data_IF_173770079175
#
_entry.id   IF_173770079175
#
_cell.length_a   1.000
_cell.length_b   1.000
_cell.length_c   1.000
_cell.angle_alpha   90.00
_cell.angle_beta   90.00
_cell.angle_gamma   90.00
#
_symmetry.space_group_name_H-M   'P 1'
#
loop_
_entity.id
_entity.type
_entity.pdbx_description
1 polymer ?
#
# COMPACT_ATOMS: atom_id res chain seq x y z
N UNK A 1 -0.91 32.56 -25.81
CA UNK A 1 -1.23 31.37 -25.02
C UNK A 1 -2.64 30.94 -25.21
N UNK A 2 -3.08 30.21 -26.54
CA UNK A 2 -4.21 29.49 -26.67
C UNK A 2 -4.95 28.79 -24.44
N UNK A 3 -5.87 28.77 -24.67
CA UNK A 3 -6.10 28.61 -23.00
C UNK A 3 -5.99 26.91 -22.66
N UNK A 4 -6.13 26.50 -21.69
CA UNK A 4 -6.11 24.91 -21.80
C UNK A 4 -7.05 24.23 -22.21
N UNK A 5 -6.71 23.31 -23.68
CA UNK A 5 -7.84 22.51 -24.39
C UNK A 5 -8.30 21.39 -23.35
N UNK A 6 -9.52 21.69 -22.94
CA UNK A 6 -10.07 20.31 -21.97
C UNK A 6 -10.68 20.00 -23.27
N UNK A 7 -10.20 18.41 -24.15
CA UNK A 7 -10.93 17.58 -24.91
C UNK A 7 -12.01 16.97 -24.13
N UNK A 8 -13.32 17.40 -23.53
CA UNK A 8 -14.18 16.64 -22.72
C UNK A 8 -15.49 16.54 -23.20
N UNK A 9 -16.33 16.29 -22.82
CA UNK A 9 -17.47 15.78 -23.33
C UNK A 9 -18.49 16.26 -21.43
N UNK A 10 -19.08 17.23 -21.68
CA UNK A 10 -19.74 17.60 -20.14
C UNK A 10 -20.87 17.01 -20.35
N UNK A 11 -21.17 16.07 -19.06
CA UNK A 11 -22.46 15.17 -19.32
C UNK A 11 -23.50 15.90 -18.09
N UNK A 12 -24.46 16.15 -18.13
CA UNK A 12 -25.60 16.65 -17.08
C UNK A 12 -25.38 15.59 -16.00
N UNK A 13 -24.97 15.79 -14.63
CA UNK A 13 -25.11 15.52 -13.93
C UNK A 13 -26.85 15.31 -13.14
N UNK A 14 -27.03 16.36 -13.11
CA UNK A 14 -28.49 16.91 -12.52
C UNK A 14 -28.85 18.24 -13.64
N UNK A 15 -29.74 18.95 -13.24
CA UNK A 15 -30.54 20.02 -14.06
C UNK A 15 -29.56 21.22 -13.78
N UNK A 16 -28.54 21.25 -12.90
CA UNK A 16 -27.94 22.28 -12.47
C UNK A 16 -26.68 22.35 -12.11
N UNK A 17 -25.54 20.64 -12.31
CA UNK A 17 -24.10 20.55 -12.39
C UNK A 17 -24.05 19.88 -13.69
N UNK A 18 -22.69 20.07 -14.09
CA UNK A 18 -22.25 19.35 -15.41
C UNK A 18 -20.92 18.56 -14.65
N UNK A 19 -20.73 17.05 -15.34
CA UNK A 19 -19.21 16.31 -14.85
C UNK A 19 -18.92 15.93 -15.92
N UNK A 20 -17.28 16.05 -15.90
CA UNK A 20 -16.89 15.84 -17.08
C UNK A 20 -15.08 14.89 -16.77
N UNK A 21 -14.89 14.18 -17.05
CA UNK A 21 -13.57 13.49 -16.75
C UNK A 21 -12.97 13.25 -18.13
N UNK A 22 -11.29 14.00 -17.59
CA UNK A 22 -10.28 14.52 -18.40
C UNK A 22 -9.20 13.86 -18.20
N UNK A 23 -8.24 13.74 -19.23
CA UNK A 23 -6.61 13.31 -18.83
C UNK A 23 -6.06 14.64 -18.85
N UNK A 24 -5.55 15.23 -17.94
CA UNK A 24 -4.74 16.76 -18.01
C UNK A 24 -3.59 16.20 -17.33
N UNK A 25 -2.25 16.97 -18.04
CA UNK A 25 -1.14 16.70 -17.90
C UNK A 25 -0.56 17.22 -16.71
N UNK A 26 -0.02 16.97 -16.02
CA UNK A 26 0.40 17.74 -14.31
C UNK A 26 1.21 19.16 -14.47
N UNK A 27 1.73 19.23 -15.70
CA UNK A 27 2.18 20.82 -15.54
C UNK A 27 1.07 21.61 -16.03
N UNK A 28 -0.05 21.31 -16.34
CA UNK A 28 -1.72 22.29 -16.42
C UNK A 28 -2.15 22.34 -15.44
N UNK A 29 -1.99 20.89 -14.70
CA UNK A 29 -2.96 20.46 -13.27
C UNK A 29 -2.64 21.62 -12.35
N UNK A 30 -1.21 21.70 -12.46
CA UNK A 30 -0.41 22.87 -11.53
C UNK A 30 -1.13 24.69 -11.97
N UNK A 31 -0.68 24.62 -13.44
CA UNK A 31 -0.71 25.91 -13.57
C UNK A 31 -2.06 26.50 -13.43
N UNK A 32 -3.03 25.41 -13.88
CA UNK A 32 -4.54 25.64 -13.63
C UNK A 32 -5.20 25.55 -12.22
N UNK A 33 -5.17 24.97 -11.55
CA UNK A 33 -5.59 24.79 -10.31
C UNK A 33 -5.12 25.11 -8.54
N UNK A 34 -6.51 25.33 -7.96
CA UNK A 34 -6.05 26.28 -6.94
C UNK A 34 -6.79 26.15 -5.74
N UNK A 35 -6.12 25.74 -4.44
CA UNK A 35 -6.91 25.53 -3.15
C UNK A 35 -7.70 26.74 -2.56
N UNK A 36 -9.06 26.55 -2.43
CA UNK A 36 -9.79 27.33 -1.57
C UNK A 36 -9.85 27.23 -0.26
N UNK A 37 -9.11 27.88 0.32
CA UNK A 37 -8.73 27.78 1.78
C UNK A 37 -10.66 28.05 2.80
N UNK A 38 -11.68 27.86 1.96
CA UNK A 38 -13.08 28.05 2.57
C UNK A 38 -13.75 26.73 2.40
N UNK A 39 -13.42 25.72 1.54
CA UNK A 39 -14.10 24.56 1.31
C UNK A 39 -12.85 23.34 1.90
N UNK A 40 -11.00 23.49 1.90
CA UNK A 40 -10.38 22.57 1.80
C UNK A 40 -9.83 22.63 3.37
N UNK A 41 -9.46 21.34 3.77
CA UNK A 41 -8.91 21.23 5.52
C UNK A 41 -7.64 21.81 5.00
N UNK A 42 -7.31 22.06 6.33
CA UNK A 42 -5.42 22.51 6.41
C UNK A 42 -4.59 20.88 6.03
N UNK A 43 -3.27 21.61 4.79
CA UNK A 43 -2.57 20.25 4.76
C UNK A 43 -1.55 19.35 5.85
N UNK A 44 -1.46 18.34 5.60
CA UNK A 44 -0.91 17.65 6.09
C UNK A 44 0.69 17.22 5.83
N UNK A 45 1.63 17.50 6.35
CA UNK A 45 3.10 17.71 5.69
C UNK A 45 3.58 16.25 5.88
N UNK A 46 3.21 15.57 6.57
CA UNK A 46 3.62 14.19 6.66
C UNK A 46 3.23 12.98 5.41
N UNK A 47 1.86 13.48 4.99
CA UNK A 47 1.03 12.86 3.81
C UNK A 47 1.71 13.09 2.62
N UNK A 48 1.90 14.57 2.38
CA UNK A 48 2.86 14.99 1.14
C UNK A 48 4.23 14.34 1.23
N UNK A 49 5.11 14.52 2.23
CA UNK A 49 6.27 13.46 2.20
C UNK A 49 6.11 11.92 1.87
N UNK A 50 4.94 11.46 2.08
CA UNK A 50 4.92 9.99 1.57
C UNK A 50 4.96 9.75 -0.22
N UNK A 51 3.29 10.78 -0.17
CA UNK A 51 3.53 10.85 -1.78
C UNK A 51 4.40 11.17 -2.78
N UNK A 52 5.52 12.28 -2.37
CA UNK A 52 6.87 12.68 -2.70
C UNK A 52 7.65 11.18 -2.77
N UNK A 53 8.28 10.74 -2.06
CA UNK A 53 8.89 9.47 -1.95
C UNK A 53 8.36 8.30 -2.40
N UNK A 54 6.91 8.25 -2.92
CA UNK A 54 6.24 7.33 -4.12
C UNK A 54 6.82 7.39 -5.19
N UNK A 55 6.72 9.14 -5.98
CA UNK A 55 7.16 9.74 -6.88
C UNK A 55 8.55 9.54 -7.41
N UNK A 56 9.14 9.66 -6.18
CA UNK A 56 10.92 9.82 -6.54
C UNK A 56 11.16 8.11 -6.41
N UNK A 57 10.61 7.24 -5.90
CA UNK A 57 11.73 5.82 -5.26
C UNK A 57 10.77 5.15 -6.59
N UNK A 58 10.37 5.63 -7.56
CA UNK A 58 9.82 4.45 -8.74
C UNK A 58 9.88 5.20 -9.92
N UNK A 59 9.69 4.48 -11.31
CA UNK A 59 9.79 4.93 -12.68
C UNK A 59 8.23 5.01 -12.85
N UNK A 60 7.75 6.64 -13.40
CA UNK A 60 6.68 7.09 -14.24
C UNK A 60 5.77 6.14 -14.35
N UNK A 61 5.70 5.42 -15.34
CA UNK A 61 5.20 4.26 -15.92
C UNK A 61 4.70 3.19 -14.28
N UNK A 62 5.25 3.21 -13.60
CA UNK A 62 4.96 2.36 -12.31
C UNK A 62 4.06 3.04 -11.60
N UNK A 63 3.80 4.15 -11.75
CA UNK A 63 3.18 4.87 -10.90
C UNK A 63 1.54 4.99 -11.40
N UNK A 64 0.79 4.25 -10.15
CA UNK A 64 -0.44 4.71 -9.95
C UNK A 64 -1.18 5.97 -9.28
N UNK A 65 -1.93 6.94 -9.84
CA UNK A 65 -2.16 8.23 -9.21
C UNK A 65 -4.14 7.71 -9.51
N UNK A 66 -4.81 7.04 -8.24
CA UNK A 66 -5.98 7.82 -8.45
C UNK A 66 -6.46 9.31 -9.05
N UNK A 67 -7.55 9.22 -9.64
CA UNK A 67 -8.21 10.29 -10.33
C UNK A 67 -8.39 11.57 -9.32
N UNK A 68 -7.75 13.27 -9.53
CA UNK A 68 -8.12 14.03 -8.84
C UNK A 68 -9.45 14.90 -8.91
N UNK A 69 -10.24 15.30 -8.14
CA UNK A 69 -11.32 15.93 -8.57
C UNK A 69 -11.72 17.44 -8.53
N UNK A 70 -11.81 18.01 -9.20
CA UNK A 70 -12.02 19.54 -9.44
C UNK A 70 -13.44 20.63 -9.37
N UNK A 71 -13.24 21.36 -9.71
CA UNK A 71 -14.55 22.23 -9.86
C UNK A 71 -14.13 23.25 -10.85
N UNK A 72 -15.58 23.50 -11.66
CA UNK A 72 -15.16 25.03 -12.19
C UNK A 72 -16.19 25.45 -11.71
N UNK A 73 -16.13 26.82 -10.81
CA UNK A 73 -17.39 27.44 -10.49
C UNK A 73 -18.01 28.60 -11.50
N UNK A 74 -16.76 29.05 -12.43
CA UNK A 74 -17.32 30.29 -13.49
C UNK A 74 -17.15 29.56 -14.56
N UNK A 75 -18.54 28.93 -15.00
CA UNK A 75 -18.68 28.44 -16.54
C UNK A 75 -18.48 29.62 -17.86
N UNK A 76 -18.63 30.63 -17.08
CA UNK A 76 -18.10 31.72 -18.10
C UNK A 76 -16.36 31.44 -18.30
N UNK A 77 -15.48 30.87 -17.86
CA UNK A 77 -14.07 30.80 -18.00
C UNK A 77 -14.29 29.92 -19.08
N UNK A 78 -15.19 28.89 -19.45
CA UNK A 78 -14.85 28.20 -20.55
C UNK A 78 -15.57 28.83 -22.18
N UNK A 79 -14.60 28.89 -22.97
CA UNK A 79 -15.18 29.39 -24.23
C UNK A 79 -15.47 27.55 -24.85
N UNK A 80 -15.89 27.76 -26.26
CA UNK A 80 -16.29 26.92 -27.07
C UNK A 80 -15.76 26.97 -28.55
N UNK A 81 -14.51 25.96 -28.63
CA UNK A 81 -13.90 26.60 -30.29
C UNK A 81 -14.07 25.35 -31.08
N UNK A 82 -13.16 25.22 -32.54
CA UNK A 82 -13.52 24.14 -33.80
C UNK A 82 -13.11 22.81 -32.84
N UNK A 83 -11.91 22.71 -31.78
CA UNK A 83 -11.27 21.65 -31.76
C UNK A 83 -12.39 21.05 -30.04
N UNK A 84 -12.81 21.75 -29.12
CA UNK A 84 -13.71 21.53 -28.30
C UNK A 84 -14.01 22.55 -27.12
N UNK A 85 -14.04 22.13 -26.00
CA UNK A 85 -13.89 22.83 -25.04
C UNK A 85 -12.39 23.78 -24.29
N UNK A 86 -12.40 25.01 -23.84
CA UNK A 86 -11.00 25.65 -23.78
C UNK A 86 -11.38 26.65 -22.10
N UNK A 87 -10.41 25.70 -21.01
CA UNK A 87 -10.31 26.90 -20.11
C UNK A 87 -9.30 27.94 -20.45
N UNK A 88 -10.49 29.45 -20.23
CA UNK A 88 -8.96 30.94 -20.80
C UNK A 88 -8.30 30.80 -19.87
N UNK A 89 -6.99 31.37 -20.34
CA UNK A 89 -5.89 31.89 -19.62
C UNK A 89 -5.95 32.66 -18.35
N UNK A 90 -5.53 32.22 -17.71
CA UNK A 90 -5.54 32.86 -15.80
C UNK A 90 -6.86 32.13 -15.67
N UNK A 91 -7.81 31.55 -16.01
CA UNK A 91 -9.31 30.66 -15.38
C UNK A 91 -8.43 29.61 -14.27
N UNK A 92 -8.70 29.49 -13.06
CA UNK A 92 -8.94 28.46 -11.87
C UNK A 92 -9.99 27.56 -11.56
N UNK A 93 -9.20 26.45 -11.50
CA UNK A 93 -10.26 25.35 -11.05
C UNK A 93 -10.02 25.25 -9.67
N UNK A 94 -10.61 24.70 -8.82
CA UNK A 94 -10.96 24.76 -7.63
C UNK A 94 -10.97 23.03 -7.17
N UNK A 95 -9.66 22.99 -6.37
CA UNK A 95 -9.25 21.62 -5.72
C UNK A 95 -10.47 20.89 -4.73
N UNK A 96 -11.15 19.99 -4.86
CA UNK A 96 -12.52 19.27 -4.24
C UNK A 96 -11.24 17.85 -3.55
N UNK A 97 -10.89 16.90 -4.17
CA UNK A 97 -10.07 15.90 -3.83
C UNK A 97 -8.77 15.87 -4.85
N UNK A 98 -8.02 15.08 -3.46
CA UNK A 98 -6.42 15.03 -4.61
C UNK A 98 -5.61 16.00 -3.82
N UNK A 99 -5.95 17.18 -3.20
CA UNK A 99 -4.92 18.36 -2.70
C UNK A 99 -3.62 17.90 -2.38
N UNK A 100 -3.35 17.10 -1.45
CA UNK A 100 -1.90 16.18 -1.01
C UNK A 100 -1.14 15.64 -2.07
N UNK A 101 -1.82 15.57 -3.33
CA UNK A 101 -1.44 14.37 -4.57
C UNK A 101 -0.83 15.33 -5.72
N UNK A 102 -1.77 16.62 -5.90
CA UNK A 102 -1.25 17.79 -6.69
C UNK A 102 -0.04 18.60 -6.07
N UNK A 103 -0.53 18.85 -4.49
CA UNK A 103 0.88 19.48 -4.41
C UNK A 103 2.03 18.71 -3.91
N UNK A 104 2.09 17.04 -3.98
CA UNK A 104 3.47 16.40 -3.94
C UNK A 104 3.87 16.44 -5.39
N UNK A 105 3.32 16.65 -6.34
CA UNK A 105 3.40 16.91 -7.77
C UNK A 105 4.13 17.84 -7.96
N UNK A 106 3.46 18.99 -7.25
CA UNK A 106 4.64 20.29 -7.25
C UNK A 106 6.00 20.42 -6.65
N UNK A 107 5.46 19.95 -5.48
CA UNK A 107 6.91 19.97 -4.97
C UNK A 107 8.04 18.90 -5.37
N UNK A 108 7.72 18.04 -6.11
CA UNK A 108 8.79 16.39 -6.48
C UNK A 108 9.49 17.80 -8.11
N UNK A 109 8.31 18.35 -8.85
CA UNK A 109 9.22 19.20 -9.81
C UNK A 109 9.84 19.95 -9.36
N UNK A 110 9.44 21.06 -8.05
CA UNK A 110 10.41 22.03 -7.06
C UNK A 110 12.00 21.11 -6.98
N UNK A 111 11.85 20.35 -6.32
CA UNK A 111 12.78 19.42 -6.16
C UNK A 111 13.97 19.31 -7.23
N UNK A 112 13.43 18.51 -7.72
CA UNK A 112 14.42 18.08 -9.32
C UNK A 112 14.90 19.69 -9.88
N UNK A 113 13.82 21.00 -10.12
CA UNK A 113 14.70 22.07 -10.42
C UNK A 113 15.94 22.78 -9.49
N UNK A 114 15.40 22.11 -8.31
CA UNK A 114 16.76 22.55 -7.69
C UNK A 114 17.64 21.73 -7.89
N UNK A 115 17.94 20.30 -7.69
CA UNK A 115 18.96 19.66 -7.85
C UNK A 115 19.53 20.15 -9.13
N UNK A 116 18.47 20.26 -10.49
CA UNK A 116 19.49 20.24 -11.77
C UNK A 116 19.96 21.60 -11.48
N UNK A 117 19.44 22.96 -11.25
CA UNK A 117 20.40 24.05 -11.06
C UNK A 117 21.75 23.80 -9.88
N UNK A 118 21.89 23.17 -8.71
CA UNK A 118 22.63 23.15 -8.20
C UNK A 118 23.43 22.05 -9.42
N UNK A 119 23.34 21.37 -10.26
CA UNK A 119 24.37 20.16 -10.68
C UNK A 119 25.45 21.73 -11.95
N UNK A 120 24.00 22.25 -12.46
CA UNK A 120 24.28 23.20 -13.44
C UNK A 120 25.37 24.11 -12.87
N UNK A 121 25.63 24.24 -12.09
CA UNK A 121 26.64 25.38 -11.08
C UNK A 121 27.87 24.39 -11.23
N UNK A 122 28.09 23.19 -10.78
CA UNK A 122 29.31 22.32 -10.81
C UNK A 122 29.52 22.23 -12.33
N UNK A 123 29.01 21.93 -13.15
CA UNK A 123 29.19 21.69 -14.20
C UNK A 123 29.43 22.88 -15.00
N UNK A 124 29.03 23.90 -14.59
CA UNK A 124 29.86 25.39 -14.84
C UNK A 124 31.02 25.85 -14.59
N UNK A 125 31.51 25.02 -13.30
CA UNK A 125 32.88 24.94 -12.32
C UNK A 125 33.71 24.56 -13.27
N UNK A 126 32.98 22.97 -13.61
CA UNK A 126 34.42 21.92 -13.97
C UNK A 126 34.71 22.41 -15.40
N UNK A 127 33.40 23.11 -16.07
CA UNK A 127 33.64 23.29 -17.59
C UNK A 127 34.60 24.61 -17.50
N UNK A 128 34.70 25.62 -16.17
CA UNK A 128 35.90 26.75 -16.20
C UNK A 128 37.22 25.62 -16.12
N UNK A 129 37.31 24.67 -15.15
CA UNK A 129 38.57 24.30 -14.83
C UNK A 129 39.22 23.28 -16.48
N UNK A 130 37.90 22.72 -17.31
CA UNK A 130 38.47 21.54 -18.18
C UNK A 130 39.07 22.92 -19.00
N UNK A 131 38.49 23.97 -19.34
CA UNK A 131 39.48 25.05 -20.28
C UNK A 131 40.49 25.43 -20.20
N UNK A 132 41.44 25.59 -18.66
CA UNK A 132 42.27 26.03 -17.86
C UNK A 132 43.19 24.38 -18.29
N UNK A 133 42.64 23.21 -18.20
CA UNK A 133 43.92 22.27 -18.05
C UNK A 133 42.76 20.97 -19.42
N UNK A 134 43.56 21.61 -20.70
CA UNK A 134 42.47 20.30 -21.48
C UNK A 134 42.76 18.95 -21.89
N UNK A 135 44.12 18.79 -21.45
CA UNK A 135 44.94 17.46 -20.98
C UNK A 135 44.51 16.49 -20.02
N UNK A 136 43.66 16.97 -18.89
CA UNK A 136 43.01 16.46 -17.47
C UNK A 136 42.30 15.47 -18.23
N UNK A 137 42.12 14.76 -18.79
CA UNK A 137 41.32 13.40 -18.50
C UNK A 137 40.33 12.46 -17.68
N UNK A 138 40.84 13.14 -16.30
CA UNK A 138 39.84 12.80 -15.04
C UNK A 138 38.59 14.04 -14.72
N UNK A 139 39.32 15.02 -14.94
CA UNK A 139 38.25 16.44 -15.19
C UNK A 139 37.51 16.49 -16.71
N UNK A 140 37.90 15.62 -17.24
CA UNK A 140 36.99 15.62 -18.40
C UNK A 140 36.06 14.40 -18.39
N UNK A 141 36.47 13.42 -17.91
CA UNK A 141 35.25 12.44 -17.59
C UNK A 141 34.13 12.96 -16.41
N UNK A 142 34.98 14.01 -15.33
CA UNK A 142 34.15 14.04 -14.30
C UNK A 142 32.94 15.39 -14.75
N UNK A 143 33.34 16.25 -15.90
CA UNK A 143 32.42 17.06 -16.33
C UNK A 143 31.16 16.39 -16.92
N UNK A 144 31.59 15.09 -17.97
CA UNK A 144 30.70 13.94 -18.85
C UNK A 144 29.78 13.65 -18.11
N UNK A 145 30.52 12.91 -16.72
CA UNK A 145 28.97 12.07 -16.15
C UNK A 145 28.75 13.73 -14.93
N UNK A 146 28.70 14.48 -14.96
CA UNK A 146 27.92 15.57 -14.08
C UNK A 146 27.05 16.35 -15.16
N UNK A 147 27.23 16.11 -16.23
CA UNK A 147 26.39 16.67 -17.74
C UNK A 147 25.28 15.41 -17.63
N UNK A 148 25.98 14.25 -17.63
CA UNK A 148 25.03 12.62 -18.09
C UNK A 148 23.71 13.27 -16.67
N UNK A 149 24.28 13.42 -15.21
CA UNK A 149 23.29 13.27 -14.35
C UNK A 149 21.84 14.67 -14.45
N UNK A 150 22.70 15.79 -15.24
CA UNK A 150 22.16 16.71 -15.25
C UNK A 150 20.94 16.25 -16.30
N UNK A 151 21.12 15.85 -17.35
CA UNK A 151 20.16 15.31 -18.47
C UNK A 151 19.25 14.13 -17.73
N UNK A 152 19.84 13.26 -17.06
CA UNK A 152 19.11 12.41 -16.17
C UNK A 152 17.92 12.97 -15.39
N UNK A 153 18.06 13.95 -14.42
CA UNK A 153 17.43 14.46 -13.72
C UNK A 153 15.81 15.30 -14.84
N UNK A 154 16.59 16.18 -15.81
CA UNK A 154 15.93 17.07 -16.28
C UNK A 154 15.08 16.35 -17.19
N UNK A 155 15.31 15.35 -17.92
CA UNK A 155 14.61 13.93 -19.10
C UNK A 155 13.48 13.72 -17.45
N UNK A 156 13.89 13.12 -16.40
CA UNK A 156 12.69 12.92 -15.43
C UNK A 156 11.71 14.13 -15.30
N UNK A 157 12.34 15.06 -14.88
CA UNK A 157 11.41 16.21 -14.93
C UNK A 157 10.38 16.54 -15.72
N UNK A 158 10.59 16.41 -17.08
CA UNK A 158 9.87 16.55 -17.88
C UNK A 158 8.87 15.69 -18.09
N UNK A 159 9.05 14.26 -18.14
CA UNK A 159 8.49 13.06 -17.85
C UNK A 159 7.33 13.56 -16.93
N UNK A 160 7.46 13.58 -15.93
CA UNK A 160 6.52 13.86 -14.95
C UNK A 160 5.80 15.10 -15.32
N UNK A 161 6.54 16.35 -15.56
CA UNK A 161 5.19 16.92 -15.77
C UNK A 161 4.83 16.80 -17.68
N UNK A 162 5.01 16.01 -18.04
CA UNK A 162 4.19 15.71 -19.25
C UNK A 162 3.11 14.25 -19.25
N UNK A 163 3.51 13.76 -17.78
CA UNK A 163 2.43 12.99 -17.37
C UNK A 163 1.28 13.18 -17.58
N UNK A 164 0.21 12.42 -17.54
CA UNK A 164 -1.29 12.62 -17.42
C UNK A 164 -1.90 12.20 -16.24
N UNK A 165 -2.90 12.71 -15.39
CA UNK A 165 -3.62 12.71 -14.28
C UNK A 165 -5.38 12.56 -15.32
N UNK A 166 -5.89 11.82 -14.21
CA UNK A 166 -7.26 11.36 -14.84
C UNK A 166 -7.93 12.39 -13.62
N UNK A 167 -8.95 13.61 -14.62
CA UNK A 167 -9.50 14.43 -13.63
C UNK A 167 -10.50 14.35 -13.73
N UNK A 168 -11.68 14.59 -12.59
CA UNK A 168 -13.49 14.56 -12.55
C UNK A 168 -13.34 16.25 -12.51
N UNK A 169 -13.93 17.06 -13.27
CA UNK A 169 -14.64 18.25 -12.96
C UNK A 169 -15.58 18.33 -12.71
N UNK A 170 -16.64 18.85 -11.92
CA UNK A 170 -18.04 19.33 -11.38
C UNK A 170 -17.98 20.97 -12.13
N UNK A 171 -18.94 20.95 -12.82
CA UNK A 171 -18.80 22.39 -13.45
C UNK A 171 -20.29 23.26 -12.88
N UNK A 172 -20.56 24.13 -12.79
CA UNK A 172 -21.72 25.01 -12.50
C UNK A 172 -21.42 25.01 -10.85
N UNK A 173 -21.44 24.43 -10.25
CA UNK A 173 -21.03 24.50 -8.18
C UNK A 173 -20.69 25.80 -7.75
N UNK A 174 -21.91 25.83 -6.85
CA UNK A 174 -21.23 26.97 -6.00
C UNK A 174 -20.56 26.90 -4.48
N UNK A 175 -20.10 27.64 -4.09
CA UNK A 175 -19.25 27.48 -3.18
C UNK A 175 -20.00 26.85 -1.78
N UNK A 176 -21.28 27.04 -1.55
CA UNK A 176 -21.28 25.97 -0.20
C UNK A 176 -21.85 24.34 -0.71
N UNK A 177 -22.09 24.18 -2.36
CA UNK A 177 -22.09 22.74 -3.12
C UNK A 177 -20.70 22.58 -2.89
N UNK A 178 -19.32 22.78 -3.28
CA UNK A 178 -18.50 22.82 -2.65
C UNK A 178 -18.13 22.47 -1.93
N UNK A 179 -18.11 23.20 -0.68
CA UNK A 179 -17.93 22.88 0.78
C UNK A 179 -19.00 21.33 1.00
N UNK A 180 -19.95 21.33 0.55
CA UNK A 180 -21.40 20.34 1.03
C UNK A 180 -20.46 18.67 0.43
N UNK A 181 -20.20 18.80 -1.04
CA UNK A 181 -19.52 17.95 -1.73
C UNK A 181 -17.93 17.53 -1.03
N UNK A 182 -17.17 18.51 -0.77
CA UNK A 182 -15.95 18.00 -0.05
C UNK A 182 -16.53 17.15 1.09
N UNK A 183 -17.17 18.10 1.84
CA UNK A 183 -17.53 16.89 3.06
C UNK A 183 -18.06 15.55 2.67
N UNK A 184 -19.08 15.12 1.84
CA UNK A 184 -19.54 13.72 1.33
C UNK A 184 -18.61 13.18 1.02
N UNK A 185 -17.39 13.70 -0.17
CA UNK A 185 -16.35 12.96 -0.25
C UNK A 185 -15.61 12.85 0.55
N UNK A 186 -15.23 13.65 1.80
CA UNK A 186 -14.35 12.51 2.79
C UNK A 186 -15.45 12.01 4.10
N UNK A 187 -16.57 11.89 4.14
CA UNK A 187 -17.75 11.15 5.03
C UNK A 187 -17.98 10.24 4.74
N UNK A 188 -18.70 9.59 3.15
CA UNK A 188 -19.23 9.09 2.86
C UNK A 188 -18.44 8.52 1.79
N UNK A 189 -17.47 8.68 1.46
CA UNK A 189 -15.98 7.57 0.72
C UNK A 189 -15.99 6.32 1.82
N UNK A 190 -16.76 5.33 1.56
CA UNK A 190 -16.29 4.10 2.05
C UNK A 190 -14.87 3.76 2.11
N UNK A 191 -13.75 3.59 2.93
CA UNK A 191 -12.65 3.56 3.04
C UNK A 191 -12.29 2.25 1.68
N UNK A 192 -11.59 2.04 0.79
CA UNK A 192 -11.47 0.67 0.31
C UNK A 192 -10.39 -0.05 1.47
N UNK A 193 -12.21 -1.40 1.89
CA UNK A 193 -11.62 -2.12 2.90
C UNK A 193 -10.01 -2.69 2.87
N UNK A 194 -9.51 -2.92 3.91
CA UNK A 194 -8.23 -3.59 4.08
C UNK A 194 -7.51 -4.47 2.93
N UNK A 195 -8.63 -5.53 2.82
CA UNK A 195 -8.65 -6.40 2.16
C UNK A 195 -8.66 -6.19 0.67
N UNK A 196 -9.95 -5.69 0.34
CA UNK A 196 -9.57 -5.28 -1.08
C UNK A 196 -8.30 -4.47 -1.25
N UNK A 197 -7.65 -3.57 -0.93
CA UNK A 197 -6.38 -3.03 -0.74
C UNK A 197 -5.54 -4.43 -1.09
N UNK A 198 -5.51 -4.93 -0.49
CA UNK A 198 -3.99 -6.18 -0.09
C UNK A 198 -4.25 -6.78 -1.52
N UNK A 199 -5.45 -7.34 -1.93
CA UNK A 199 -5.91 -7.91 -3.48
C UNK A 199 -5.84 -7.35 -4.49
N UNK A 200 -5.70 -5.86 -4.65
CA UNK A 200 -5.36 -5.36 -5.87
C UNK A 200 -3.98 -4.59 -5.77
N UNK A 201 -3.91 -4.33 -4.81
CA UNK A 201 -2.14 -4.13 -4.58
C UNK A 201 -1.17 -5.17 -5.17
N UNK A 202 -1.00 -4.74 -6.56
CA UNK A 202 0.50 -5.72 -7.24
C UNK A 202 1.62 -5.13 -7.00
N UNK A 203 2.13 -4.40 -6.38
CA UNK A 203 2.93 -3.51 -6.08
C UNK A 203 4.17 -3.99 -4.96
N UNK A 204 2.97 -4.23 -3.81
CA UNK A 204 3.67 -4.88 -2.66
C UNK A 204 4.12 -6.49 -2.97
N UNK A 205 5.63 -6.97 -3.16
CA UNK A 205 5.94 -8.14 -3.47
C UNK A 205 5.10 -9.53 -2.14
N UNK A 206 4.77 -8.82 -0.58
CA UNK A 206 4.17 -9.57 -0.16
C UNK A 206 2.53 -10.26 -0.36
N UNK A 207 1.70 -9.18 -0.91
CA UNK A 207 0.43 -9.63 -1.62
C UNK A 207 0.71 -10.57 -3.20
N UNK A 208 1.77 -9.90 -3.95
CA UNK A 208 1.68 -10.91 -4.81
C UNK A 208 2.30 -12.43 -4.65
N UNK A 209 3.03 -12.38 -3.53
CA UNK A 209 2.79 -13.98 -3.21
C UNK A 209 2.22 -14.37 -2.30
N UNK A 210 1.04 -13.59 -1.62
CA UNK A 210 -0.25 -13.98 -1.08
C UNK A 210 -1.05 -14.19 -2.25
N UNK A 211 -1.23 -13.62 -3.12
CA UNK A 211 -1.66 -13.69 -4.35
C UNK A 211 -1.72 -15.14 -4.90
N UNK A 212 -0.70 -15.32 -5.83
CA UNK A 212 -0.03 -16.57 -5.83
C UNK A 212 -1.00 -17.91 -4.98
N UNK A 213 -0.09 -17.90 -3.65
CA UNK A 213 -0.60 -19.27 -3.22
C UNK A 213 -2.13 -19.38 -2.88
N UNK A 214 -3.13 -18.34 -2.96
CA UNK A 214 -4.16 -18.19 -2.87
C UNK A 214 -4.96 -19.34 -4.29
N UNK A 215 -4.11 -18.42 -5.21
CA UNK A 215 -4.91 -18.56 -6.38
C UNK A 215 -4.18 -19.85 -6.84
N UNK A 216 -3.53 -20.60 -6.44
CA UNK A 216 -2.96 -22.70 -6.61
C UNK A 216 -2.80 -23.44 -5.65
N UNK A 217 -3.16 -22.93 -4.54
CA UNK A 217 -2.92 -23.75 -2.89
C UNK A 217 -4.18 -24.58 -2.91
N UNK A 218 -4.75 -26.37 -3.04
CA UNK A 218 -6.12 -26.28 -2.97
C UNK A 218 -6.90 -26.14 -1.54
N UNK A 219 -5.86 -26.74 -0.68
CA UNK A 219 -6.16 -26.30 0.36
C UNK A 219 -6.76 -25.20 1.05
N UNK A 220 -6.36 -24.24 0.79
CA UNK A 220 -6.20 -22.68 1.02
C UNK A 220 -7.54 -22.17 0.94
N UNK A 221 -7.98 -22.59 -0.97
CA UNK A 221 -9.13 -22.16 -1.67
C UNK A 221 -10.36 -23.40 -1.18
N UNK A 222 -9.52 -24.70 -0.59
CA UNK A 222 -11.19 -25.47 0.20
C UNK A 222 -11.71 -24.42 1.33
N UNK A 223 -10.80 -24.38 2.25
CA UNK A 223 -10.83 -23.32 3.28
C UNK A 223 -11.36 -21.72 3.59
N UNK A 224 -11.78 -21.68 2.33
CA UNK A 224 -11.80 -20.07 2.28
C UNK A 224 -11.13 -19.21 2.44
N UNK A 225 -10.91 -17.94 1.41
CA UNK A 225 -10.17 -16.34 1.54
C UNK A 225 -11.34 -15.58 1.20
N UNK A 226 -11.23 -14.71 2.03
CA UNK A 226 -12.18 -13.74 1.88
C UNK A 226 -11.57 -12.26 1.29
N UNK A 227 -12.16 -11.56 0.27
CA UNK A 227 -10.93 -10.75 -0.44
C UNK A 227 -12.12 -9.11 -0.25
N UNK A 228 -13.55 -9.20 0.24
CA UNK A 228 -14.30 -8.09 -0.08
C UNK A 228 -14.82 -7.50 1.79
N UNK A 229 -14.44 -8.01 2.34
CA UNK A 229 -15.24 -7.20 3.64
C UNK A 229 -13.96 -7.79 5.03
N UNK A 230 -14.18 -7.13 6.01
CA UNK A 230 -13.88 -8.18 7.48
C UNK A 230 -14.73 -9.25 7.46
N UNK A 231 -14.05 -10.76 8.31
CA UNK A 231 -14.91 -11.85 8.43
C UNK A 231 -16.11 -11.31 9.68
N UNK A 232 -16.63 -11.73 9.02
CA UNK A 232 -18.23 -11.18 9.94
C UNK A 232 -18.58 -12.87 10.65
N UNK A 233 -19.27 -12.84 11.39
CA UNK A 233 -20.19 -14.11 12.70
C UNK A 233 -20.88 -14.92 11.41
N UNK A 234 -21.28 -14.51 9.98
CA UNK A 234 -22.04 -15.06 9.34
C UNK A 234 -21.11 -16.13 8.25
N UNK A 235 -19.76 -15.63 8.08
CA UNK A 235 -18.48 -15.60 7.13
C UNK A 235 -18.13 -16.64 7.15
N UNK A 236 -18.18 -18.25 6.38
CA UNK A 236 -17.30 -18.94 6.91
C UNK A 236 -15.71 -19.65 6.60
N UNK A 237 -15.69 -18.61 5.41
CA UNK A 237 -14.28 -18.53 5.42
C UNK A 237 -13.50 -18.48 6.32
N UNK A 238 -12.17 -19.26 6.31
CA UNK A 238 -11.03 -19.33 6.85
C UNK A 238 -10.66 -18.01 7.46
N UNK A 239 -9.83 -17.38 6.37
CA UNK A 239 -9.32 -16.37 6.60
C UNK A 239 -9.29 -15.20 5.40
N UNK A 240 -8.90 -14.25 5.73
CA UNK A 240 -9.00 -12.91 4.88
C UNK A 240 -7.73 -12.35 4.41
N UNK A 241 -7.09 -11.70 3.25
CA UNK A 241 -6.52 -11.68 2.92
C UNK A 241 -5.66 -10.37 3.85
N UNK A 242 -6.21 -9.47 4.53
CA UNK A 242 -5.41 -8.37 5.99
C UNK A 242 -4.73 -9.64 6.77
N UNK A 243 -5.60 -10.85 6.84
CA UNK A 243 -5.43 -11.99 7.97
C UNK A 243 -3.80 -12.48 7.26
N UNK A 244 -4.09 -12.96 6.05
CA UNK A 244 -2.90 -13.91 5.25
C UNK A 244 -1.30 -12.67 5.57
N UNK A 245 -1.57 -11.29 5.12
CA UNK A 245 -1.07 -10.51 5.08
C UNK A 245 0.32 -10.45 6.30
N UNK A 246 -0.55 -10.47 7.57
CA UNK A 246 -0.29 -10.58 9.05
C UNK A 246 0.49 -11.35 8.86
N UNK A 247 -0.25 -12.97 8.84
CA UNK A 247 0.36 -14.53 9.03
C UNK A 247 1.42 -14.66 8.41
N UNK A 248 1.49 -14.20 7.26
CA UNK A 248 2.68 -14.44 6.29
C UNK A 248 3.86 -13.89 6.89
N UNK A 249 3.75 -12.38 7.26
CA UNK A 249 4.76 -11.37 7.67
C UNK A 249 5.19 -12.15 9.20
N UNK A 250 4.36 -12.60 9.73
CA UNK A 250 4.75 -13.52 11.08
C UNK A 250 5.54 -14.83 10.95
N UNK A 251 5.33 -15.56 9.69
CA UNK A 251 5.85 -16.19 9.33
C UNK A 251 7.07 -16.25 8.95
N UNK A 252 7.20 -15.15 7.87
CA UNK A 252 8.81 -14.82 7.58
C UNK A 252 9.77 -14.19 8.41
N UNK A 253 9.26 -13.40 9.65
CA UNK A 253 10.17 -12.27 9.70
C UNK A 253 9.80 -12.97 11.42
N UNK A 254 9.02 -13.27 12.28
CA UNK A 254 9.31 -13.55 13.82
C UNK A 254 8.26 -12.25 14.12
N UNK A 255 7.98 -11.37 13.37
CA UNK A 255 7.19 -9.82 13.99
C UNK A 255 6.35 -9.37 13.42
N UNK A 256 5.57 -8.41 14.30
CA UNK A 256 4.44 -8.57 13.25
C UNK A 256 4.07 -7.47 12.73
N UNK A 257 5.21 -6.76 11.94
CA UNK A 257 4.95 -5.71 11.39
C UNK A 257 6.53 -5.84 9.90
N UNK A 258 5.95 -5.74 9.07
CA UNK A 258 6.85 -6.39 7.85
C UNK A 258 7.50 -5.11 7.42
N UNK A 259 8.86 -5.31 7.49
CA UNK A 259 10.31 -4.46 7.25
C UNK A 259 10.28 -4.41 5.70
N UNK A 260 11.42 -2.95 5.47
CA UNK A 260 11.56 -3.19 4.06
C UNK A 260 12.92 -4.08 3.67
N UNK A 261 13.64 -4.58 4.43
CA UNK A 261 14.40 -6.14 4.27
C UNK A 261 13.06 -6.86 3.87
N UNK A 262 12.55 -7.37 4.40
CA UNK A 262 11.43 -8.23 3.73
C UNK A 262 11.24 -7.77 2.53
N UNK A 263 10.35 -7.20 1.94
CA UNK A 263 9.73 -6.77 0.71
C UNK A 263 11.07 -6.54 -0.24
N UNK A 264 12.48 -6.49 0.19
CA UNK A 264 13.52 -6.66 -0.74
C UNK A 264 13.92 -8.02 -1.03
N UNK A 265 13.63 -8.23 -0.04
CA UNK A 265 14.31 -10.43 -0.23
C UNK A 265 13.04 -11.16 -0.85
N UNK A 266 11.75 -10.70 -0.83
CA UNK A 266 10.91 -11.59 -1.39
C UNK A 266 11.19 -10.60 -2.86
N UNK A 267 11.26 -9.85 -3.22
CA UNK A 267 11.58 -9.37 -4.62
C UNK A 267 12.68 -9.68 -5.45
N UNK A 268 13.58 -10.61 -4.55
CA UNK A 268 14.96 -10.88 -4.81
C UNK A 268 14.98 -12.54 -5.42
N UNK A 269 14.13 -13.15 -4.12
CA UNK A 269 13.60 -14.82 -4.85
C UNK A 269 12.14 -14.75 -4.62
N UNK A 270 11.26 -14.53 -4.76
CA UNK A 270 9.72 -14.83 -4.74
C UNK A 270 9.12 -15.71 -5.10
N UNK A 271 10.01 -16.86 -5.56
CA UNK A 271 9.72 -18.38 -5.42
C UNK A 271 10.01 -19.19 -4.26
N UNK A 272 10.82 -18.89 -3.19
CA UNK A 272 11.13 -19.13 -2.35
C UNK A 272 9.93 -18.96 -1.34
N UNK A 273 9.43 -17.85 -0.93
CA UNK A 273 8.31 -17.34 -0.22
C UNK A 273 6.57 -17.67 -0.51
N UNK A 274 6.56 -17.88 -2.09
CA UNK A 274 6.04 -18.86 -2.64
C UNK A 274 5.63 -20.07 -2.29
N UNK A 275 6.84 -20.73 -2.04
CA UNK A 275 7.04 -22.03 -1.86
C UNK A 275 6.71 -22.55 -0.30
N UNK A 276 7.56 -21.66 0.47
CA UNK A 276 7.24 -21.50 1.68
C UNK A 276 6.09 -21.52 2.27
N UNK A 277 5.06 -20.41 1.62
CA UNK A 277 3.43 -20.02 2.17
C UNK A 277 2.96 -21.47 1.90
N UNK A 278 3.21 -21.87 0.26
CA UNK A 278 2.41 -23.03 0.49
C UNK A 278 2.57 -24.02 1.14
N UNK A 279 3.79 -24.66 1.27
CA UNK A 279 4.21 -25.82 2.51
C UNK A 279 3.12 -25.29 3.72
N UNK A 280 3.36 -24.16 4.34
CA UNK A 280 2.79 -23.70 5.65
C UNK A 280 1.52 -24.46 5.47
N UNK A 281 0.44 -23.91 4.37
CA UNK A 281 -1.11 -24.34 4.35
C UNK A 281 -1.49 -25.48 4.18
N UNK A 282 -0.79 -26.09 3.11
CA UNK A 282 -0.66 -27.73 2.64
C UNK A 282 -0.70 -28.62 3.86
N UNK A 283 0.39 -28.64 4.74
CA UNK A 283 0.51 -28.58 5.90
C UNK A 283 -0.58 -28.58 7.10
N UNK A 284 -1.07 -27.21 7.02
CA UNK A 284 -1.45 -27.22 8.42
C UNK A 284 -2.95 -27.01 7.80
N UNK A 285 -3.83 -26.79 7.26
CA UNK A 285 -4.89 -26.77 6.57
C UNK A 285 -4.96 -28.48 7.01
N UNK A 286 -5.04 -29.38 6.37
CA UNK A 286 -5.86 -31.07 6.81
C UNK A 286 -5.64 -31.09 8.13
N UNK A 287 -4.71 -30.31 8.95
CA UNK A 287 -4.73 -30.80 10.20
C UNK A 287 -6.13 -30.00 11.69
N UNK A 288 -6.83 -29.33 10.75
CA UNK A 288 -8.04 -28.78 10.96
C UNK A 288 -8.95 -28.83 10.84
N UNK A 289 -10.17 -28.85 11.16
CA UNK A 289 -11.80 -29.18 11.14
C UNK A 289 -12.02 -29.28 9.52
N UNK A 290 -12.92 -29.75 8.85
CA UNK A 290 -13.15 -29.46 7.53
C UNK A 290 -13.74 -28.23 6.90
N UNK A 291 -13.84 -27.30 8.07
CA UNK A 291 -14.89 -25.69 7.99
C UNK A 291 -13.89 -24.91 8.72
N UNK A 292 -12.82 -24.50 8.83
CA UNK A 292 -11.80 -24.29 9.93
C UNK A 292 -12.21 -22.74 9.95
N UNK A 293 -12.91 -22.13 9.04
CA UNK A 293 -13.32 -20.67 9.38
C UNK A 293 -14.77 -20.21 10.32
N UNK A 294 -15.29 -22.03 10.64
CA UNK A 294 -16.81 -21.30 11.49
C UNK A 294 -16.40 -21.22 13.10
N UNK A 295 -17.37 -20.18 13.87
CA UNK A 295 -16.89 -19.44 14.38
C UNK A 295 -16.80 -20.42 16.08
N UNK A 296 -17.19 -22.15 15.77
CA UNK A 296 -16.99 -22.80 16.38
C UNK A 296 -15.77 -23.17 16.94
N UNK A 297 -14.67 -23.43 16.10
CA UNK A 297 -13.54 -23.57 16.11
C UNK A 297 -12.69 -22.42 16.49
N UNK A 298 -11.58 -22.92 17.34
CA UNK A 298 -10.54 -21.70 17.38
C UNK A 298 -9.31 -21.44 16.39
N UNK A 299 -9.59 -22.03 15.28
CA UNK A 299 -8.85 -21.97 14.00
C UNK A 299 -9.72 -20.73 13.27
N UNK A 300 -10.90 -20.51 13.61
CA UNK A 300 -11.09 -19.20 13.08
C UNK A 300 -10.82 -17.51 14.03
N UNK A 301 -9.83 -17.61 15.27
CA UNK A 301 -9.33 -16.82 15.61
C UNK A 301 -8.20 -16.40 14.51
N UNK A 302 -8.06 -15.60 14.40
CA UNK A 302 -6.48 -14.50 14.11
C UNK A 302 -5.92 -14.73 14.67
N UNK A 303 -5.92 -14.29 16.08
CA UNK A 303 -4.59 -14.97 17.01
C UNK A 303 -4.25 -16.07 16.92
N UNK A 304 -4.85 -17.12 17.07
CA UNK A 304 -4.64 -18.55 16.31
C UNK A 304 -3.79 -18.58 15.55
N UNK A 305 -3.97 -18.20 14.44
CA UNK A 305 -3.95 -18.67 12.80
C UNK A 305 -2.26 -17.43 13.26
N UNK A 306 -1.91 -16.34 13.27
CA UNK A 306 -1.20 -15.33 13.45
C UNK A 306 0.14 -16.21 14.49
N UNK A 307 -0.73 -16.91 15.59
CA UNK A 307 0.61 -17.86 16.38
C UNK A 307 1.08 -18.78 16.04
N UNK A 308 0.70 -19.80 15.25
CA UNK A 308 0.89 -20.74 14.26
C UNK A 308 1.77 -20.13 13.77
N UNK A 309 1.75 -19.30 13.00
CA UNK A 309 2.70 -18.36 12.15
C UNK A 309 4.05 -18.47 12.85
N UNK A 310 3.84 -17.49 14.13
CA UNK A 310 5.12 -17.31 15.15
C UNK A 310 5.93 -18.74 15.28
N UNK A 311 5.18 -19.34 15.61
CA UNK A 311 5.34 -20.71 16.08
C UNK A 311 6.50 -21.37 15.27
N UNK A 312 5.63 -21.26 14.08
CA UNK A 312 6.45 -22.09 12.76
C UNK A 312 7.52 -21.14 12.54
N UNK A 313 7.47 -20.39 12.18
CA UNK A 313 8.98 -19.12 12.02
C UNK A 313 10.39 -19.49 12.56
N UNK A 314 10.01 -19.76 14.50
CA UNK A 314 11.10 -20.44 14.54
C UNK A 314 11.89 -21.94 14.48
N UNK A 315 11.05 -22.44 13.29
CA UNK A 315 11.52 -23.96 13.20
C UNK A 315 11.94 -23.70 11.83
N UNK A 316 11.48 -22.30 10.82
CA UNK A 316 11.52 -22.36 9.41
C UNK A 316 12.97 -21.55 9.33
N UNK A 317 13.43 -21.13 10.64
CA UNK A 317 15.12 -20.25 10.59
C UNK A 317 15.33 -20.82 11.84
N UNK A 318 16.59 -21.04 11.47
CA UNK A 318 17.49 -21.88 12.96
C UNK A 318 18.79 -20.85 12.85
N UNK A 319 18.74 -20.12 13.98
CA UNK A 319 20.17 -19.27 13.65
C UNK A 319 20.09 -18.28 12.28
N UNK A 320 19.01 -17.79 11.74
CA UNK A 320 19.02 -17.58 10.84
C UNK A 320 19.10 -17.96 9.27
N UNK A 321 18.91 -19.90 9.47
CA UNK A 321 19.12 -20.19 8.47
C UNK A 321 17.80 -21.21 7.65
N UNK A 322 17.47 -21.07 6.65
CA UNK A 322 16.70 -22.37 6.47
C UNK A 322 16.46 -23.55 6.82
N UNK A 323 15.71 -24.26 7.08
CA UNK A 323 15.78 -24.93 7.65
C UNK A 323 14.88 -25.99 6.99
N UNK A 324 15.35 -26.91 6.13
CA UNK A 324 14.35 -28.23 5.56
C UNK A 324 13.79 -29.06 6.81
N UNK A 325 12.19 -29.62 6.06
CA UNK A 325 11.51 -30.26 6.69
C UNK A 325 11.11 -29.34 7.64
N UNK A 326 11.01 -28.29 8.06
CA UNK A 326 10.35 -27.25 9.03
C UNK A 326 8.97 -27.02 9.22
N UNK A 327 8.12 -27.68 8.48
CA UNK A 327 6.93 -28.33 8.86
C UNK A 327 6.18 -29.25 9.43
N UNK A 328 7.36 -30.35 10.10
CA UNK A 328 7.11 -31.05 11.04
C UNK A 328 6.99 -30.82 12.28
N UNK A 329 7.36 -29.42 12.45
CA UNK A 329 6.43 -29.07 14.08
C UNK A 329 5.08 -28.45 14.04
N UNK A 330 4.55 -28.81 12.86
CA UNK A 330 3.01 -28.73 12.87
C UNK A 330 2.21 -30.07 13.26
N UNK A 331 3.12 -31.18 13.05
CA UNK A 331 2.86 -32.55 13.48
C UNK A 331 1.53 -32.30 15.20
N UNK A 332 2.28 -31.12 16.10
CA UNK A 332 1.48 -31.27 17.12
C UNK A 332 0.00 -30.52 17.28
N UNK A 333 -0.12 -30.67 15.93
CA UNK A 333 -1.65 -30.44 15.45
C UNK A 333 -2.85 -31.11 15.19
N UNK A 334 -1.73 -32.14 14.94
CA UNK A 334 -2.74 -33.93 14.71
C UNK A 334 -3.44 -34.53 15.83
N UNK A 335 -4.06 -34.55 15.66
CA UNK A 335 -5.40 -34.66 17.00
C UNK A 335 -5.56 -33.24 17.75
N UNK A 336 -5.45 -32.50 17.68
CA UNK A 336 -5.60 -31.14 18.05
C UNK A 336 -7.17 -30.63 18.30
N UNK A 337 -7.33 -30.60 19.99
CA UNK A 337 -8.63 -29.78 19.60
C UNK A 337 -9.01 -28.24 19.28
N UNK A 338 -9.53 -28.53 18.27
CA UNK A 338 -10.21 -27.03 17.58
C UNK A 338 -11.49 -26.72 18.43
N UNK A 339 -11.99 -27.22 19.43
CA UNK A 339 -13.39 -26.49 19.46
C UNK A 339 -13.23 -25.27 20.61
N UNK A 340 -14.56 -25.16 21.11
CA UNK A 340 -14.37 -24.00 22.21
C UNK A 340 -13.98 -24.91 23.65
N UNK A 341 -14.20 -25.98 24.06
CA UNK A 341 -14.10 -26.41 24.98
C UNK A 341 -12.99 -27.78 25.48
N UNK A 342 -11.66 -27.10 24.82
CA UNK A 342 -10.15 -27.34 24.82
C UNK A 342 -9.75 -26.85 26.31
N UNK A 343 -9.61 -28.10 27.08
CA UNK A 343 -9.32 -27.53 28.50
C UNK A 343 -7.97 -26.88 28.74
N UNK A 344 -7.19 -27.00 27.81
CA UNK A 344 -5.45 -26.19 27.38
C UNK A 344 -5.69 -24.76 27.05
N UNK A 345 -6.55 -24.28 26.37
CA UNK A 345 -6.70 -23.31 25.89
C UNK A 345 -7.72 -22.18 26.92
N UNK A 346 -9.10 -23.49 27.58
CA UNK A 346 -9.50 -22.61 28.58
C UNK A 346 -8.89 -22.38 29.83
N UNK A 347 -7.90 -22.88 30.59
CA UNK A 347 -6.95 -23.08 31.73
C UNK A 347 -6.09 -21.80 30.89
N UNK A 348 -5.48 -21.50 29.72
CA UNK A 348 -4.52 -20.47 29.57
C UNK A 348 -4.94 -18.89 29.55
N UNK A 349 -6.37 -18.99 28.95
CA UNK A 349 -6.81 -17.84 28.08
C UNK A 349 -8.56 -17.52 28.82
N UNK A 350 -8.92 -18.53 29.79
CA UNK A 350 -10.66 -18.37 29.92
C UNK A 350 -11.23 -18.08 28.98
N UNK A 351 -12.77 -18.13 29.09
CA UNK A 351 -13.83 -17.99 28.38
C UNK A 351 -14.48 -16.33 28.52
N UNK A 352 -15.10 -16.24 27.41
CA UNK A 352 -15.90 -15.03 27.38
C UNK A 352 -17.19 -15.42 28.01
N UNK A 353 -18.12 -14.22 28.04
CA UNK A 353 -19.28 -14.35 28.58
C UNK A 353 -20.77 -14.93 27.97
N UNK A 354 -20.07 -15.33 26.31
CA UNK A 354 -20.39 -15.66 25.24
C UNK A 354 -20.36 -17.39 25.73
N UNK A 355 -19.71 -17.97 26.17
CA UNK A 355 -18.86 -18.90 25.84
C UNK A 355 -17.80 -19.53 25.35
N UNK A 356 -17.24 -18.73 24.26
CA UNK A 356 -15.92 -18.73 23.60
C UNK A 356 -14.55 -18.73 23.93
N UNK A 357 -13.61 -19.16 23.55
CA UNK A 357 -12.26 -19.14 24.16
C UNK A 357 -12.00 -17.50 24.06
N UNK A 358 -11.23 -17.23 25.13
CA UNK A 358 -11.12 -15.47 25.00
C UNK A 358 -9.51 -15.18 24.36
N UNK A 359 -9.62 -15.68 22.76
CA UNK A 359 -8.96 -15.58 21.86
C UNK A 359 -8.97 -13.97 20.98
N UNK A 360 -9.61 -12.74 21.63
CA UNK A 360 -10.06 -12.19 21.12
C UNK A 360 -8.41 -11.58 20.90
N UNK A 361 -8.35 -10.80 19.35
CA UNK A 361 -6.84 -10.21 18.89
C UNK A 361 -6.73 -8.97 19.62
N UNK A 362 -5.31 -9.13 20.23
CA UNK A 362 -5.19 -7.71 20.40
C UNK A 362 -3.97 -7.14 20.10
N UNK A 363 -3.88 -5.79 20.25
CA UNK A 363 -2.41 -4.92 19.71
C UNK A 363 -1.35 -5.56 20.27
N UNK A 364 -1.42 -6.14 21.20
CA UNK A 364 0.02 -7.39 22.32
C UNK A 364 -0.12 -8.27 21.50
N UNK A 365 1.26 -8.62 21.71
CA UNK A 365 2.08 -10.14 21.47
C UNK A 365 1.78 -11.27 22.43
N UNK A 366 0.81 -11.07 23.77
CA UNK A 366 0.62 -11.48 24.62
C UNK A 366 -0.04 -13.04 25.07
N UNK A 367 -1.17 -12.71 23.91
CA UNK A 367 -1.86 -14.00 23.53
C UNK A 367 -0.93 -14.82 22.70
N UNK A 368 -0.42 -14.35 21.32
CA UNK A 368 0.37 -14.96 20.93
C UNK A 368 2.01 -15.59 21.97
N UNK A 369 2.06 -15.31 22.43
CA UNK A 369 3.27 -15.71 22.85
C UNK A 369 2.88 -17.05 23.86
N UNK A 370 2.03 -16.62 24.75
CA UNK A 370 0.97 -17.69 25.10
C UNK A 370 1.05 -19.16 24.36
N UNK A 371 -0.02 -18.82 23.55
CA UNK A 371 -0.07 -19.80 22.47
C UNK A 371 1.29 -20.32 21.75
N UNK A 372 2.39 -19.67 21.69
CA UNK A 372 3.62 -20.25 20.89
C UNK A 372 3.92 -21.05 22.29
N UNK A 373 4.20 -20.70 23.34
CA UNK A 373 4.52 -21.26 24.51
C UNK A 373 3.35 -22.76 24.28
N UNK A 374 2.18 -22.99 24.62
CA UNK A 374 1.51 -23.89 24.71
C UNK A 374 2.32 -24.84 23.34
N UNK A 375 2.01 -24.43 22.00
CA UNK A 375 2.55 -25.19 20.74
C UNK A 375 3.93 -25.96 21.56
N UNK A 376 5.15 -24.93 21.91
CA UNK A 376 6.36 -25.67 22.12
C UNK A 376 5.77 -26.70 23.29
N UNK A 377 5.40 -26.71 24.29
CA UNK A 377 5.07 -27.35 25.27
C UNK A 377 4.51 -28.69 24.62
N UNK A 378 3.66 -28.49 23.89
CA UNK A 378 2.66 -29.79 23.06
C UNK A 378 4.41 -30.60 22.04
N UNK A 379 5.12 -30.03 21.40
CA UNK A 379 6.23 -30.30 20.77
C UNK A 379 7.09 -30.84 21.48
N UNK A 380 7.27 -30.65 22.88
CA UNK A 380 8.27 -31.65 24.00
C UNK A 380 9.53 -30.27 24.24
N UNK A 381 9.30 -29.22 23.61
CA UNK A 381 10.48 -28.44 23.96
C UNK A 381 10.41 -27.90 25.35
N UNK A 382 11.00 -27.85 26.05
CA UNK A 382 11.95 -27.33 27.35
C UNK A 382 11.64 -25.95 27.25
N UNK A 383 11.24 -24.70 27.89
CA UNK A 383 10.95 -23.69 27.73
C UNK A 383 12.15 -23.10 28.71
N UNK A 384 13.38 -22.74 28.04
CA UNK A 384 14.67 -22.48 28.64
C UNK A 384 13.85 -21.08 28.64
N UNK A 385 14.35 -20.46 29.72
CA UNK A 385 14.10 -18.79 30.38
C UNK A 385 15.38 -18.33 29.55
N UNK A 386 14.88 -17.70 28.29
CA UNK A 386 15.95 -16.42 28.18
C UNK A 386 14.51 -15.34 27.61
N UNK A 387 14.15 -15.10 28.91
CA UNK A 387 13.76 -13.57 29.07
C UNK A 387 14.27 -13.02 30.25
N UNK A 388 15.94 -12.81 30.06
CA UNK A 388 15.81 -11.53 31.02
C UNK A 388 17.56 -11.33 30.68
N UNK A 389 17.83 -9.89 29.01
CA UNK A 389 18.62 -9.39 29.00
C UNK A 389 18.91 -8.90 27.52
N UNK A 390 18.49 -8.03 27.14
CA UNK A 390 18.97 -7.01 26.11
C UNK A 390 18.00 -5.89 25.38
#
# INVERSE_FOLDING_TARGET
MDGLCLNMTIHPFCEKFGLATVAIQVQDLLNYTSIDPMVQRKLSGGQRRKISNYLQERELDRVFFGPVTLSLREVSSLAKMEKGLFLRPGSKLSILDGQHRILALGYVNEQMLKEVRSHEKKVSALTIKQRRSPENEELKLELEQMQGLVEQIERRRLELMESELAVQIYIGLSEEEEKQLFGDINSKVQLVSKELGHSFDSIDPLNLVIQQVVDHNVFLKGAGVERRANLTSYNKNFTSFSWLYSTSTMLFTGKMQPSYELARKIRQDPSTYIEILHQFYSTLLPLMPEQPGLPQYSSASRAMQESIALYANGHLFKDGKYTKNWTSCLSVFEGFDWTQENENLIERFGTLDNGKLNLIHEKSLRKHAKLVQLFQELHGESTGDEASTA
#
